data_IF_853234346438
#
_entry.id   IF_853234346438
#
_cell.length_a   1.000
_cell.length_b   1.000
_cell.length_c   1.000
_cell.angle_alpha   90.00
_cell.angle_beta   90.00
_cell.angle_gamma   90.00
#
_symmetry.space_group_name_H-M   'P 1'
#
loop_
_entity.id
_entity.type
_entity.pdbx_description
1 polymer ?
#
# COMPACT_ATOMS: atom_id res chain seq x y z
N UNK A 1 -6.75 -3.43 4.04
CA UNK A 1 -5.20 -3.12 3.58
C UNK A 1 -4.91 -3.61 4.49
N UNK A 2 -3.06 -3.26 3.58
CA UNK A 2 -2.20 -4.95 4.58
C UNK A 2 -0.71 -3.98 4.18
N UNK A 3 -0.12 -4.32 4.95
CA UNK A 3 1.21 -3.96 5.29
C UNK A 3 2.44 -5.02 4.58
N UNK A 4 3.28 -4.61 3.39
CA UNK A 4 4.57 -5.66 2.64
C UNK A 4 5.63 -5.35 3.36
N UNK A 5 6.37 -6.03 3.96
CA UNK A 5 7.45 -5.59 4.58
C UNK A 5 8.53 -6.27 4.07
N UNK A 6 9.68 -5.74 3.50
CA UNK A 6 10.94 -6.41 2.35
C UNK A 6 11.74 -5.41 3.09
N UNK A 7 13.14 -5.95 3.44
CA UNK A 7 14.20 -5.61 3.95
C UNK A 7 15.45 -5.63 2.73
N UNK A 8 16.02 -4.77 2.65
CA UNK A 8 17.16 -5.03 1.28
C UNK A 8 18.78 -3.78 1.35
N UNK A 9 19.63 -4.43 1.90
CA UNK A 9 20.87 -3.63 2.00
C UNK A 9 20.69 -2.67 3.28
N UNK A 10 20.19 -3.49 4.45
CA UNK A 10 19.47 -2.72 5.68
C UNK A 10 18.91 -1.38 5.72
N UNK A 11 17.79 -1.52 4.66
CA UNK A 11 16.74 -0.43 5.04
C UNK A 11 15.46 -0.99 4.62
N UNK A 12 14.50 -1.09 6.08
CA UNK A 12 13.51 -1.81 6.19
C UNK A 12 12.51 -0.69 4.84
N UNK A 13 11.93 -1.63 3.79
CA UNK A 13 10.84 -0.57 3.35
C UNK A 13 9.56 -1.73 3.62
N UNK A 14 8.44 -0.55 3.97
CA UNK A 14 7.57 -0.84 3.87
C UNK A 14 5.92 -0.19 3.16
N UNK A 15 5.46 -0.83 2.40
CA UNK A 15 4.47 -1.12 1.65
C UNK A 15 3.33 -1.18 1.64
N UNK A 16 2.36 -0.16 1.33
CA UNK A 16 1.02 -0.43 1.29
C UNK A 16 0.18 -0.96 0.37
N UNK A 17 -0.26 -1.93 0.17
CA UNK A 17 -1.62 -2.72 -1.21
C UNK A 17 -2.95 -2.93 -0.44
N UNK A 18 -3.42 -3.38 -1.43
CA UNK A 18 -5.05 -3.60 -1.45
C UNK A 18 -4.93 -4.62 -2.33
N UNK A 19 -5.69 -5.77 -1.87
CA UNK A 19 -6.73 -6.38 -2.99
C UNK A 19 -8.03 -6.48 -3.83
N UNK A 20 -7.74 -6.23 -5.31
CA UNK A 20 -8.65 -6.30 -5.89
C UNK A 20 -9.79 -7.52 -6.03
N UNK A 21 -10.49 -8.16 -5.55
CA UNK A 21 -11.04 -9.10 -5.42
C UNK A 21 -12.68 -9.21 -6.13
N UNK A 22 -12.41 -8.13 -7.35
CA UNK A 22 -13.92 -7.98 -8.70
C UNK A 22 -13.87 -9.06 -9.48
N UNK A 23 -12.44 -9.28 -9.66
CA UNK A 23 -12.27 -10.68 -10.48
C UNK A 23 -12.34 -11.71 -10.01
N UNK A 24 -12.27 -13.07 -10.42
CA UNK A 24 -12.54 -14.38 -10.06
C UNK A 24 -10.72 -15.06 -9.78
N UNK A 25 -10.09 -13.59 -10.80
CA UNK A 25 -8.63 -13.70 -10.53
C UNK A 25 -7.80 -12.65 -9.67
N UNK A 26 -7.89 -12.55 -8.35
CA UNK A 26 -7.48 -11.80 -6.99
C UNK A 26 -6.48 -11.01 -7.69
N UNK A 27 -6.85 -9.64 -7.98
CA UNK A 27 -5.51 -8.85 -8.16
C UNK A 27 -5.13 -8.02 -6.76
N UNK A 28 -3.41 -8.39 -7.20
CA UNK A 28 -3.36 -7.40 -6.11
C UNK A 28 -2.62 -6.20 -6.45
N UNK A 29 -3.02 -5.01 -5.88
CA UNK A 29 -2.80 -3.33 -6.53
C UNK A 29 -2.14 -3.03 -4.90
N UNK A 30 -0.67 -2.53 -5.61
CA UNK A 30 0.48 -2.15 -4.45
C UNK A 30 0.62 -0.36 -4.86
N UNK A 31 -0.03 0.08 -3.77
CA UNK A 31 0.36 1.74 -3.41
C UNK A 31 1.63 1.94 -3.05
N UNK A 32 2.23 2.94 -4.09
CA UNK A 32 3.56 3.18 -3.91
C UNK A 32 3.86 4.25 -3.04
N UNK A 33 3.66 4.58 -1.91
CA UNK A 33 3.94 4.70 -0.97
C UNK A 33 4.95 4.29 0.23
N UNK A 34 5.37 3.48 -0.35
CA UNK A 34 6.80 2.64 0.06
C UNK A 34 7.66 3.84 0.77
N UNK A 35 7.58 3.70 2.23
CA UNK A 35 8.52 4.74 2.71
C UNK A 35 9.60 3.62 3.73
N UNK A 36 10.77 4.46 4.12
CA UNK A 36 11.86 3.47 4.22
C UNK A 36 11.76 3.91 5.87
N UNK A 37 11.51 3.29 6.35
CA UNK A 37 11.24 2.95 8.28
C UNK A 37 12.25 4.08 8.70
N UNK A 38 11.65 5.24 8.73
CA UNK A 38 12.17 6.37 9.68
C UNK A 38 11.97 6.48 11.26
N UNK A 39 10.47 6.01 10.91
CA UNK A 39 9.36 5.93 12.71
C UNK A 39 8.86 4.97 12.47
N UNK A 40 8.62 4.20 13.62
CA UNK A 40 7.59 3.14 13.86
C UNK A 40 6.19 3.10 13.58
N UNK A 41 5.61 4.05 13.62
CA UNK A 41 4.38 4.02 12.51
C UNK A 41 4.28 4.90 11.70
N UNK A 42 3.39 3.94 10.70
CA UNK A 42 2.76 4.75 9.60
C UNK A 42 2.83 6.01 9.40
N UNK A 43 3.07 7.30 8.81
CA UNK A 43 2.63 8.43 8.78
C UNK A 43 0.76 8.63 8.55
N UNK A 44 0.19 9.12 8.84
CA UNK A 44 -1.93 8.87 8.28
C UNK A 44 -1.63 9.87 7.11
N UNK A 45 -0.67 10.71 6.77
CA UNK A 45 -0.92 11.20 5.61
C UNK A 45 -0.70 9.97 4.29
N UNK A 46 0.49 8.79 4.77
CA UNK A 46 0.68 7.60 3.58
C UNK A 46 -0.76 6.86 3.85
N UNK A 47 -1.19 6.71 4.62
CA UNK A 47 -2.92 6.07 4.93
C UNK A 47 -3.72 6.50 4.27
N UNK A 48 -4.26 7.81 4.24
CA UNK A 48 -4.97 8.62 3.52
C UNK A 48 -4.64 8.88 2.43
N UNK A 49 -3.42 9.08 1.66
CA UNK A 49 -3.12 8.64 0.22
C UNK A 49 -3.46 7.29 -0.15
N UNK A 50 -3.49 6.31 0.58
CA UNK A 50 -3.33 5.23 0.02
C UNK A 50 -5.01 4.93 -0.31
N UNK A 51 -5.39 5.11 0.94
CA UNK A 51 -6.92 5.16 0.66
C UNK A 51 -7.76 6.10 -0.70
N UNK A 52 -7.45 7.36 -0.49
CA UNK A 52 -7.85 7.80 -2.01
C UNK A 52 -7.66 7.14 -3.08
N UNK A 53 -6.44 6.46 -3.62
CA UNK A 53 -5.70 5.79 -4.74
C UNK A 53 -6.83 4.25 -4.95
N UNK A 54 -6.85 4.29 -3.50
CA UNK A 54 -8.07 2.85 -3.46
C UNK A 54 -9.14 3.06 -4.09
N UNK A 55 -10.16 4.37 -3.54
CA UNK A 55 -11.30 4.53 -3.92
C UNK A 55 -11.19 5.22 -5.39
N UNK A 56 -9.94 5.46 -5.68
CA UNK A 56 -10.05 6.11 -7.16
C UNK A 56 -9.94 4.95 -8.27
N UNK A 57 -9.20 4.29 -7.90
CA UNK A 57 -9.25 3.01 -8.80
C UNK A 57 -10.43 2.03 -9.16
N UNK A 58 -10.91 2.14 -7.55
CA UNK A 58 -12.68 1.22 -7.26
C UNK A 58 -14.00 2.09 -8.40
N UNK A 59 -13.71 3.73 -8.07
CA UNK A 59 -14.66 4.31 -8.74
C UNK A 59 -14.20 4.31 -10.48
N UNK A 60 -13.38 4.34 -10.92
CA UNK A 60 -13.08 4.30 -12.49
C UNK A 60 -12.86 3.18 -12.75
N UNK A 61 -13.02 1.71 -12.23
CA UNK A 61 -13.16 0.14 -12.94
C UNK A 61 -14.62 -0.02 -12.25
#
# INVERSE_FOLDING_TARGET
>A
MNDFRTKYKNIQIRLLAFWDKRDNKNTLVISTSGFIKKTSKVPQKEINRAISIMKKYFEEN
#
